data_IF_027593462196
#
_entry.id   IF_027593462196
#
_cell.length_a   1.000
_cell.length_b   1.000
_cell.length_c   1.000
_cell.angle_alpha   90.00
_cell.angle_beta   90.00
_cell.angle_gamma   90.00
#
_symmetry.space_group_name_H-M   'P 1'
#
loop_
_entity.id
_entity.type
_entity.pdbx_description
1 polymer ?
#
# COMPACT_ATOMS: atom_id res chain seq x y z
N UNK A 1 19.35 -50.16 12.33
CA UNK A 1 18.65 -49.18 11.96
C UNK A 1 19.25 -48.10 12.00
N UNK A 2 18.54 -47.49 10.66
CA UNK A 2 19.35 -45.91 9.69
C UNK A 2 18.77 -44.98 10.66
N UNK A 3 19.26 -43.87 10.99
CA UNK A 3 18.59 -42.89 11.20
C UNK A 3 18.49 -42.02 10.03
N UNK A 4 17.30 -41.71 9.40
CA UNK A 4 16.85 -40.94 8.52
C UNK A 4 17.54 -39.01 9.23
N UNK A 5 18.67 -38.43 8.54
CA UNK A 5 19.10 -37.17 8.94
C UNK A 5 18.01 -36.44 7.93
N UNK A 6 16.92 -35.64 8.55
CA UNK A 6 16.29 -34.92 7.89
C UNK A 6 17.12 -33.62 7.37
N UNK A 7 17.66 -33.54 6.33
CA UNK A 7 17.97 -32.19 6.01
C UNK A 7 17.04 -31.20 6.08
N UNK A 8 17.90 -30.13 6.80
CA UNK A 8 17.19 -28.85 6.78
C UNK A 8 16.88 -27.94 5.67
N UNK A 9 15.60 -27.92 4.91
CA UNK A 9 15.13 -27.21 3.99
C UNK A 9 15.80 -25.78 3.98
N UNK A 10 17.54 -25.38 2.95
CA UNK A 10 17.34 -24.24 3.52
C UNK A 10 16.64 -22.91 2.87
N UNK A 11 15.83 -22.20 3.45
CA UNK A 11 14.65 -21.62 2.63
C UNK A 11 14.98 -20.84 1.55
N UNK A 12 14.74 -21.41 0.50
CA UNK A 12 14.95 -20.52 -0.91
C UNK A 12 15.01 -19.21 -0.49
N UNK A 13 16.27 -18.55 -0.94
CA UNK A 13 16.02 -17.55 -1.26
C UNK A 13 15.10 -16.41 -2.15
N UNK A 14 13.99 -15.65 -1.64
CA UNK A 14 12.68 -15.33 -2.62
C UNK A 14 13.78 -14.15 -3.81
N UNK A 15 13.15 -14.43 -4.98
CA UNK A 15 13.78 -13.63 -6.46
C UNK A 15 12.95 -12.45 -5.93
N UNK A 16 13.77 -11.21 -5.40
CA UNK A 16 13.36 -9.43 -5.44
C UNK A 16 13.53 -8.84 -6.43
N UNK A 17 12.37 -8.35 -6.55
CA UNK A 17 12.31 -6.89 -7.70
C UNK A 17 12.80 -5.33 -7.20
N UNK A 18 12.59 -4.46 -8.02
CA UNK A 18 12.84 -3.21 -7.56
C UNK A 18 11.57 -2.43 -7.33
N UNK A 19 11.25 -1.72 -6.10
CA UNK A 19 10.35 -0.98 -5.50
C UNK A 19 10.19 -0.38 -6.50
N UNK A 20 11.48 1.09 -7.15
CA UNK A 20 11.66 1.94 -7.89
C UNK A 20 11.54 1.68 -9.72
N UNK A 21 11.72 0.30 -9.75
CA UNK A 21 11.66 -0.12 -11.64
C UNK A 21 9.35 0.02 -11.12
N UNK A 22 8.62 -0.62 -10.15
CA UNK A 22 7.87 -0.75 -10.37
C UNK A 22 7.27 0.19 -10.76
N UNK A 23 7.77 0.94 -9.28
CA UNK A 23 6.59 2.64 -9.54
C UNK A 23 6.97 3.27 -11.15
N UNK A 24 8.38 3.53 -11.35
CA UNK A 24 8.60 3.95 -12.75
C UNK A 24 7.99 3.18 -14.01
N UNK A 25 7.71 2.35 -14.27
CA UNK A 25 6.39 1.73 -14.94
C UNK A 25 5.06 2.00 -14.85
N UNK A 26 4.71 2.07 -13.47
CA UNK A 26 3.26 2.74 -13.37
C UNK A 26 3.36 4.28 -13.08
N UNK A 27 4.11 4.77 -12.83
CA UNK A 27 4.11 6.23 -13.48
C UNK A 27 4.45 6.22 -15.35
N UNK A 28 4.59 5.84 -15.86
CA UNK A 28 5.11 6.09 -17.04
C UNK A 28 3.35 5.44 -17.89
N UNK A 29 2.89 4.60 -17.32
CA UNK A 29 1.08 4.24 -17.65
C UNK A 29 0.77 5.39 -17.68
N UNK A 30 0.58 6.04 -16.54
CA UNK A 30 -0.01 7.11 -16.29
C UNK A 30 -1.59 6.92 -16.41
N UNK A 31 -1.90 6.07 -15.70
CA UNK A 31 -3.36 5.43 -15.29
C UNK A 31 -3.50 6.19 -14.27
N UNK A 32 -2.99 6.20 -12.44
CA UNK A 32 -3.04 6.65 -11.35
C UNK A 32 -2.81 7.87 -11.18
N UNK A 33 -3.35 8.57 -10.44
CA UNK A 33 -3.51 10.01 -9.91
C UNK A 33 -2.82 10.30 -9.38
N UNK A 34 -2.42 9.34 -8.10
CA UNK A 34 -1.38 9.00 -7.09
C UNK A 34 0.07 9.73 -7.75
N UNK A 35 0.26 10.69 -7.13
CA UNK A 35 1.62 11.09 -7.54
C UNK A 35 2.76 10.11 -7.18
N UNK A 36 4.21 10.37 -7.36
CA UNK A 36 5.57 9.54 -7.09
C UNK A 36 5.54 9.75 -5.35
N UNK A 37 5.50 10.99 -4.72
CA UNK A 37 5.49 10.51 -3.42
C UNK A 37 4.44 9.55 -2.94
N UNK A 38 3.12 9.84 -2.62
CA UNK A 38 2.35 9.04 -2.54
C UNK A 38 2.97 7.40 -2.83
N UNK A 39 3.13 6.74 -4.09
CA UNK A 39 3.76 5.83 -4.74
C UNK A 39 4.90 5.41 -3.86
N UNK A 40 5.69 6.47 -4.00
CA UNK A 40 6.84 6.01 -2.91
C UNK A 40 6.27 5.63 -1.57
N UNK A 41 5.05 6.24 -0.53
CA UNK A 41 5.12 6.15 0.48
C UNK A 41 4.44 4.90 0.65
N UNK A 42 3.62 4.14 -0.47
CA UNK A 42 2.58 3.25 -0.45
C UNK A 42 4.15 1.88 -1.32
N UNK A 43 4.62 1.77 -1.78
CA UNK A 43 5.44 1.54 -2.24
C UNK A 43 6.77 0.63 -1.27
N UNK A 44 7.42 1.82 -0.53
CA UNK A 44 8.40 1.67 0.45
C UNK A 44 8.25 0.63 1.40
N UNK A 45 6.87 0.59 1.52
CA UNK A 45 6.48 -0.24 2.72
C UNK A 45 6.04 -1.65 2.57
N UNK A 46 6.21 -1.87 1.34
CA UNK A 46 5.87 -3.41 0.56
C UNK A 46 7.18 -4.20 0.46
N UNK A 47 7.08 -5.26 0.63
CA UNK A 47 8.50 -6.29 -0.06
C UNK A 47 8.19 -6.76 -1.54
N UNK A 48 9.23 -6.04 -2.31
CA UNK A 48 8.53 -6.82 -3.54
C UNK A 48 9.66 -7.60 -3.93
N UNK A 49 8.52 -8.85 -4.59
CA UNK A 49 8.75 -10.21 -4.59
C UNK A 49 8.62 -10.60 -5.63
N UNK A 50 9.38 -11.46 -6.83
CA UNK A 50 8.88 -11.94 -8.32
C UNK A 50 7.94 -13.45 -8.03
N UNK A 51 8.50 -14.16 -6.61
CA UNK A 51 7.71 -15.55 -6.21
C UNK A 51 6.97 -15.59 -5.13
N UNK A 52 5.99 -16.23 -4.95
CA UNK A 52 5.30 -16.53 -4.09
C UNK A 52 5.92 -16.71 -2.34
N UNK A 53 5.42 -16.02 -1.40
CA UNK A 53 5.99 -16.16 -0.56
C UNK A 53 4.21 -16.22 0.50
N UNK A 54 4.77 -16.54 2.09
CA UNK A 54 3.92 -16.25 2.87
C UNK A 54 4.22 -14.85 4.06
N UNK A 55 3.29 -14.23 3.66
CA UNK A 55 3.86 -12.70 4.54
C UNK A 55 3.59 -12.94 5.75
N UNK A 56 4.14 -12.53 7.37
CA UNK A 56 3.83 -12.39 8.23
C UNK A 56 2.59 -12.97 9.11
N UNK A 57 1.54 -12.34 7.98
CA UNK A 57 -0.01 -12.10 8.76
C UNK A 57 -0.62 -13.91 8.08
N UNK A 58 -0.20 -14.51 7.64
CA UNK A 58 -0.07 -16.38 7.39
C UNK A 58 -0.65 -16.32 5.72
N UNK A 59 -0.97 -14.94 5.09
CA UNK A 59 -1.49 -14.70 3.82
C UNK A 59 -0.48 -15.39 2.57
N UNK A 60 -0.67 -16.07 1.60
CA UNK A 60 0.22 -16.30 0.18
C UNK A 60 0.09 -14.84 -0.69
N UNK A 61 1.53 -14.45 -0.65
CA UNK A 61 1.47 -12.78 -1.13
C UNK A 61 2.77 -13.20 -2.43
N UNK A 62 2.22 -12.22 -3.28
CA UNK A 62 3.57 -12.21 -3.95
C UNK A 62 3.33 -10.28 -4.88
N UNK A 63 4.80 -10.52 -5.47
CA UNK A 63 4.58 -9.26 -6.07
C UNK A 63 5.09 -7.71 -5.05
N UNK A 64 4.07 -7.14 -5.26
CA UNK A 64 4.45 -5.32 -3.98
C UNK A 64 2.73 -5.84 -3.14
N UNK A 65 3.25 -6.85 -2.22
CA UNK A 65 1.90 -7.55 -1.84
C UNK A 65 0.71 -7.36 -2.13
N UNK A 66 0.73 -8.01 -3.09
CA UNK A 66 -0.68 -8.41 -3.81
C UNK A 66 -0.76 -9.90 -3.58
N UNK A 67 -1.95 -10.37 -2.97
CA UNK A 67 -2.89 -11.55 -1.82
C UNK A 67 -4.01 -12.15 -3.14
N UNK A 68 -3.87 -11.49 -4.18
CA UNK A 68 -5.35 -12.00 -5.30
C UNK A 68 -4.71 -12.89 -6.24
N UNK A 69 -4.92 -14.07 -6.52
CA UNK A 69 -4.58 -14.79 -7.59
C UNK A 69 -3.25 -15.20 -6.97
N UNK A 70 -2.62 -15.46 -6.21
CA UNK A 70 -1.51 -16.17 -6.17
C UNK A 70 -0.98 -17.23 -6.64
N UNK A 71 -0.58 -17.60 -7.13
CA UNK A 71 0.24 -18.90 -7.73
C UNK A 71 1.26 -19.80 -6.66
N UNK A 72 1.38 -20.93 -6.11
CA UNK A 72 2.74 -21.31 -6.22
C UNK A 72 3.54 -21.79 -7.41
N UNK A 73 4.48 -21.44 -7.43
CA UNK A 73 5.80 -21.83 -8.62
C UNK A 73 5.44 -21.08 -9.66
N UNK A 74 5.21 -19.71 -9.59
CA UNK A 74 5.26 -18.35 -10.75
C UNK A 74 6.10 -17.70 -10.35
N UNK A 75 6.84 -17.00 -11.40
CA UNK A 75 7.51 -16.30 -11.32
C UNK A 75 6.98 -14.69 -11.92
N UNK A 76 6.95 -13.90 -11.64
CA UNK A 76 6.54 -12.38 -12.06
C UNK A 76 6.87 -11.53 -12.96
N UNK A 77 7.38 -11.29 -14.10
CA UNK A 77 7.94 -10.25 -14.77
C UNK A 77 7.81 -8.56 -14.21
N UNK A 78 8.35 -7.96 -13.96
CA UNK A 78 8.08 -5.88 -13.44
C UNK A 78 6.52 -5.46 -14.04
N UNK A 79 6.16 -6.29 -15.61
CA UNK A 79 4.93 -5.82 -16.04
C UNK A 79 3.60 -6.63 -15.34
N UNK A 80 3.69 -7.61 -14.97
CA UNK A 80 2.83 -8.65 -14.27
C UNK A 80 2.66 -8.13 -13.20
N UNK A 81 4.18 -7.34 -11.93
CA UNK A 81 3.59 -6.66 -11.10
C UNK A 81 3.40 -5.36 -10.87
N UNK A 82 3.69 -4.79 -11.52
CA UNK A 82 3.14 -3.37 -11.87
C UNK A 82 1.94 -3.25 -12.09
N UNK A 83 0.95 -3.83 -12.85
CA UNK A 83 -0.15 -4.24 -13.48
C UNK A 83 -1.30 -4.49 -12.55
N UNK A 84 -0.60 -5.63 -11.55
CA UNK A 84 -1.56 -5.40 -10.46
C UNK A 84 -1.21 -4.53 -9.06
N UNK A 85 0.08 -3.82 -8.99
CA UNK A 85 0.15 -2.95 -8.09
C UNK A 85 -0.78 -1.70 -8.81
N UNK A 86 -0.92 -1.30 -9.88
CA UNK A 86 -1.78 -0.30 -10.37
C UNK A 86 -3.18 -0.49 -10.18
N UNK A 87 -3.53 -1.57 -10.05
CA UNK A 87 -4.91 -1.86 -10.20
C UNK A 87 -5.50 -1.75 -8.65
N UNK A 88 -4.53 -2.24 -7.93
CA UNK A 88 -4.75 -2.21 -6.09
C UNK A 88 -4.76 -0.39 -6.08
N UNK A 89 -3.87 0.38 -6.79
CA UNK A 89 -4.18 1.64 -6.34
C UNK A 89 -4.83 2.06 -6.83
N UNK A 90 -5.64 1.73 -7.99
CA UNK A 90 -6.72 2.14 -8.52
C UNK A 90 -8.16 1.97 -7.66
N UNK A 91 -8.18 0.68 -7.75
CA UNK A 91 -9.04 0.45 -6.18
C UNK A 91 -8.96 1.42 -5.25
N UNK A 92 -8.03 1.74 -4.62
CA UNK A 92 -7.30 3.13 -3.38
C UNK A 92 -8.32 4.30 -3.87
N UNK A 93 -7.86 4.62 -5.23
CA UNK A 93 -8.25 6.14 -5.46
C UNK A 93 -9.29 5.74 -5.85
N UNK A 94 -10.21 5.21 -6.31
CA UNK A 94 -11.94 4.78 -6.49
C UNK A 94 -11.68 5.04 -5.14
N UNK A 95 -12.25 4.43 -4.27
CA UNK A 95 -12.58 4.89 -2.99
C UNK A 95 -12.26 6.17 -2.08
N UNK A 96 -11.07 6.02 -2.54
CA UNK A 96 -11.23 7.79 -2.15
C UNK A 96 -12.14 8.78 -2.68
N UNK A 97 -12.36 8.73 -4.20
CA UNK A 97 -13.00 9.64 -5.03
C UNK A 97 -14.54 9.54 -4.50
N UNK A 98 -14.55 8.30 -4.26
CA UNK A 98 -16.29 8.05 -4.29
C UNK A 98 -16.58 8.07 -2.25
N UNK A 99 -15.70 8.23 -1.56
CA UNK A 99 -16.08 8.34 -0.08
C UNK A 99 -15.60 9.81 0.22
N UNK A 100 -14.26 10.01 0.15
CA UNK A 100 -13.83 11.33 0.54
C UNK A 100 -13.76 12.34 -0.24
N UNK A 101 -14.60 12.58 -0.90
CA UNK A 101 -14.66 13.75 -2.10
C UNK A 101 -13.10 14.28 -2.79
N UNK A 102 -12.63 12.86 -3.46
CA UNK A 102 -10.89 12.79 -3.95
C UNK A 102 -10.85 13.80 -4.97
N UNK A 103 -12.02 13.83 -5.88
CA UNK A 103 -11.73 14.82 -7.11
C UNK A 103 -11.70 16.21 -6.59
N UNK A 104 -11.72 16.73 -5.62
CA UNK A 104 -11.54 17.92 -4.92
C UNK A 104 -10.36 18.00 -4.24
N UNK A 105 -9.50 16.95 -3.76
CA UNK A 105 -8.34 17.15 -3.57
C UNK A 105 -7.50 17.70 -4.25
N UNK A 106 -6.51 18.44 -3.59
CA UNK A 106 -5.05 18.86 -4.16
C UNK A 106 -4.24 17.26 -4.28
N UNK A 107 -3.11 17.06 -5.46
CA UNK A 107 -2.85 15.97 -5.48
C UNK A 107 -2.17 15.15 -4.67
N UNK A 108 -1.21 15.89 -3.86
CA UNK A 108 -0.59 15.63 -2.11
C UNK A 108 -1.72 15.03 -1.15
N UNK A 109 -2.81 15.90 -0.79
CA UNK A 109 -3.97 15.18 -0.33
C UNK A 109 -4.66 14.34 -0.49
N UNK A 110 -4.66 14.25 -2.12
CA UNK A 110 -5.71 12.64 -2.30
C UNK A 110 -4.64 11.56 -2.15
N UNK A 111 -3.44 12.04 -2.57
CA UNK A 111 -2.07 10.57 -2.59
C UNK A 111 -1.74 10.15 -1.30
N UNK A 112 -1.97 11.18 -0.19
CA UNK A 112 -1.78 10.77 1.26
C UNK A 112 -2.95 9.40 1.60
N UNK A 113 -4.20 10.50 1.37
CA UNK A 113 -5.80 9.30 1.69
C UNK A 113 -5.55 8.07 0.78
N UNK A 114 -5.13 7.92 -0.37
CA UNK A 114 -4.66 6.74 -0.87
C UNK A 114 -4.05 5.97 -0.29
N UNK A 115 -2.57 6.37 0.11
CA UNK A 115 -1.68 5.67 0.43
C UNK A 115 -2.49 5.26 2.34
N UNK A 116 -3.13 5.42 2.74
CA UNK A 116 -4.06 4.96 3.94
C UNK A 116 -5.09 4.10 3.65
N UNK A 117 -6.00 4.52 2.50
CA UNK A 117 -7.08 3.76 1.85
C UNK A 117 -6.37 2.51 1.73
N UNK A 118 -4.86 2.28 1.00
CA UNK A 118 -4.20 1.01 0.27
C UNK A 118 -4.09 0.19 1.34
N UNK A 119 -3.65 0.38 2.78
CA UNK A 119 -3.03 -0.24 3.70
C UNK A 119 -4.62 -0.71 5.02
N UNK A 120 -5.39 0.16 4.86
CA UNK A 120 -6.17 0.15 5.77
C UNK A 120 -7.62 -0.57 5.13
N UNK A 121 -7.94 -0.28 3.81
CA UNK A 121 -8.84 -0.96 3.19
C UNK A 121 -10.31 0.32 2.97
N UNK A 122 -10.96 0.13 2.03
CA UNK A 122 -12.17 0.94 1.65
C UNK A 122 -13.11 0.98 2.84
N UNK A 123 -12.96 -0.58 3.34
CA UNK A 123 -14.38 -0.86 4.54
C UNK A 123 -13.98 0.19 5.58
N UNK A 124 -13.10 0.37 5.83
CA UNK A 124 -12.41 0.91 6.85
C UNK A 124 -12.76 2.61 7.08
N UNK A 125 -11.78 2.63 6.09
CA UNK A 125 -12.10 4.42 5.38
C UNK A 125 -13.30 5.19 4.91
N UNK A 126 -13.98 4.06 4.19
CA UNK A 126 -15.46 5.38 4.22
C UNK A 126 -16.45 5.55 5.25
N UNK A 127 -16.16 5.07 6.58
CA UNK A 127 -16.98 5.22 7.51
C UNK A 127 -16.01 5.78 8.68
N UNK A 128 -14.96 6.45 8.28
CA UNK A 128 -13.77 7.13 8.87
C UNK A 128 -14.28 8.14 9.37
N UNK A 129 -13.50 8.85 10.96
CA UNK A 129 -13.96 10.46 10.44
C UNK A 129 -12.75 11.05 9.52
N UNK A 130 -11.84 10.71 9.42
CA UNK A 130 -10.70 11.27 8.01
C UNK A 130 -11.34 11.66 7.03
N UNK A 131 -12.28 10.76 6.80
CA UNK A 131 -13.37 10.72 5.08
C UNK A 131 -14.31 11.75 5.28
N UNK A 132 -14.84 11.68 6.65
CA UNK A 132 -15.97 12.67 7.01
C UNK A 132 -15.69 14.12 6.82
N UNK A 133 -14.29 14.09 7.60
CA UNK A 133 -13.62 15.29 7.74
C UNK A 133 -13.51 15.90 5.96
N UNK A 134 -12.92 15.13 5.22
CA UNK A 134 -12.41 15.19 3.25
C UNK A 134 -14.17 15.91 2.76
N UNK A 135 -14.76 15.46 3.36
CA UNK A 135 -16.04 15.47 2.54
C UNK A 135 -16.11 16.27 3.00
N UNK A 136 -16.40 17.12 4.20
CA UNK A 136 -16.89 18.60 4.97
C UNK A 136 -16.22 19.89 4.51
N UNK A 137 -14.85 19.64 3.32
CA UNK A 137 -13.93 20.61 3.52
C UNK A 137 -12.93 20.97 4.21
N UNK A 138 -12.97 20.05 5.50
CA UNK A 138 -11.92 20.60 6.85
C UNK A 138 -10.73 19.90 6.59
N UNK A 139 -9.80 20.00 5.16
CA UNK A 139 -8.87 19.03 5.01
C UNK A 139 -7.75 19.18 6.39
N UNK A 140 -7.20 20.08 7.13
CA UNK A 140 -6.45 20.02 7.82
C UNK A 140 -6.77 19.40 9.04
N UNK A 141 -8.00 19.00 9.16
CA UNK A 141 -8.18 18.26 10.81
C UNK A 141 -8.38 17.20 9.92
N UNK A 142 -8.45 16.50 8.86
CA UNK A 142 -8.36 15.33 8.08
C UNK A 142 -7.20 15.02 8.18
N UNK A 143 -6.33 15.50 7.71
CA UNK A 143 -4.33 15.69 7.49
C UNK A 143 -4.39 15.30 9.29
N UNK A 144 -5.35 15.93 10.32
CA UNK A 144 -4.65 15.63 11.60
C UNK A 144 -5.09 13.91 11.94
N UNK A 145 -5.78 13.57 11.42
CA UNK A 145 -6.32 11.79 11.87
C UNK A 145 -5.14 10.79 11.71
N UNK A 146 -4.42 10.85 10.15
CA UNK A 146 -3.26 10.34 10.17
C UNK A 146 -2.53 8.97 11.12
N UNK A 147 -2.51 9.82 12.63
CA UNK A 147 -2.06 9.23 13.70
C UNK A 147 -2.26 7.82 14.14
N UNK A 148 -4.45 8.21 14.08
CA UNK A 148 -4.77 6.90 14.75
C UNK A 148 -4.74 5.51 13.63
N UNK A 149 -4.15 5.89 12.38
CA UNK A 149 -4.38 4.67 11.69
C UNK A 149 -2.72 3.67 11.79
N UNK A 150 -2.26 3.56 13.38
CA UNK A 150 -1.04 3.24 13.88
C UNK A 150 -1.38 1.61 14.16
N UNK A 151 -2.09 1.08 14.38
CA UNK A 151 -3.22 -0.08 15.50
C UNK A 151 -2.63 -1.58 13.95
N UNK A 152 -2.23 -2.65 14.30
CA UNK A 152 -2.34 -3.69 13.79
C UNK A 152 -1.66 -4.86 14.87
N UNK A 153 -3.27 -5.81 14.70
CA UNK A 153 -3.02 -6.95 15.50
C UNK A 153 -3.07 -6.56 16.89
N UNK A 154 -4.02 -5.78 17.06
CA UNK A 154 -4.51 -5.05 18.68
C UNK A 154 -3.38 -4.02 19.72
N UNK A 155 -2.10 -3.57 18.41
CA UNK A 155 -1.36 -3.22 19.04
C UNK A 155 -0.70 -1.87 18.56
N UNK A 156 0.37 -0.77 18.74
CA UNK A 156 0.54 0.49 17.84
C UNK A 156 2.32 -0.75 17.24
N UNK A 157 1.86 -0.41 15.72
CA UNK A 157 3.21 -0.47 15.36
C UNK A 157 3.99 0.41 15.03
N UNK A 158 5.25 0.37 15.40
CA UNK A 158 6.41 1.45 15.30
C UNK A 158 6.35 2.01 13.41
N UNK A 159 6.64 0.74 12.63
CA UNK A 159 6.50 0.99 11.03
C UNK A 159 5.24 2.03 10.59
N UNK A 160 4.23 1.43 11.26
CA UNK A 160 2.62 2.34 10.95
C UNK A 160 2.49 3.95 11.12
N UNK A 161 3.50 3.94 12.89
CA UNK A 161 3.75 5.34 13.16
C UNK A 161 4.47 6.20 12.29
N UNK A 162 5.59 6.24 11.68
CA UNK A 162 7.09 6.49 10.82
C UNK A 162 5.86 6.72 9.50
N UNK A 163 5.24 5.72 8.78
CA UNK A 163 3.99 5.71 7.59
C UNK A 163 3.19 6.73 8.00
N UNK A 164 2.19 7.03 9.23
CA UNK A 164 1.56 7.66 9.38
C UNK A 164 1.97 9.41 9.06
N UNK A 165 3.04 9.53 9.97
CA UNK A 165 3.71 10.53 10.14
C UNK A 165 3.95 11.58 8.56
N UNK A 166 4.60 10.40 7.92
CA UNK A 166 4.79 11.11 6.32
C UNK A 166 3.56 11.02 5.79
N UNK A 167 2.33 10.27 5.73
CA UNK A 167 1.09 10.74 5.21
C UNK A 167 0.25 12.13 5.76
N UNK A 168 0.87 11.97 6.91
CA UNK A 168 0.05 13.70 7.43
C UNK A 168 1.11 14.60 6.67
N UNK A 169 2.15 14.73 7.02
CA UNK A 169 3.22 15.67 6.24
C UNK A 169 2.87 15.58 4.25
N UNK A 170 2.72 14.70 4.25
CA UNK A 170 1.88 14.70 2.20
C UNK A 170 0.47 15.32 2.18
N UNK A 171 0.19 15.04 3.23
CA UNK A 171 -1.56 15.42 3.48
C UNK A 171 -1.55 17.10 3.81
N UNK A 172 -0.84 17.88 4.20
CA UNK A 172 -0.20 19.02 4.82
C UNK A 172 0.22 19.51 3.96
N UNK A 173 1.28 19.16 3.01
CA UNK A 173 2.08 19.62 2.02
C UNK A 173 0.30 20.01 0.79
N UNK A 174 -0.11 19.16 0.43
CA UNK A 174 -1.69 19.77 -0.29
C UNK A 174 -2.71 20.76 -0.17
N UNK A 175 -2.08 21.53 1.59
CA UNK A 175 -3.32 22.75 1.94
C UNK A 175 -2.38 24.38 1.93
N UNK A 176 -1.48 23.34 1.78
CA UNK A 176 -0.18 25.23 1.10
C UNK A 176 -0.71 25.68 -0.05
#
# INVERSE_FOLDING_TARGET
MAQLKLSKKSGAAGIVCSVGTIIAIVMNAGHVRTNERGLELIGNAESCRRDPYVCPAGVLTDGMGNTHGVKLGTVKSDQQIAAEWERNILDAESCVNRYGNGRKLSDDTFSAAVSVTFRAGCGNMRTSTMFSLLRSGDITAACSQFPRWVWGGGKVLPGLVTRAGKEKALCLDGVK
#
